data_IF_143875949115
#
_entry.id   IF_143875949115
#
_cell.length_a   1.000
_cell.length_b   1.000
_cell.length_c   1.000
_cell.angle_alpha   90.00
_cell.angle_beta   90.00
_cell.angle_gamma   90.00
#
_symmetry.space_group_name_H-M   'P 1'
#
loop_
_entity.id
_entity.type
_entity.pdbx_description
1 polymer ?
#
# COMPACT_ATOMS: atom_id res chain seq x y z
N UNK A 1 -0.47 15.50 -7.64
CA UNK A 1 -0.02 13.92 -8.04
C UNK A 1 1.73 13.81 -7.99
N UNK A 2 1.84 12.73 -6.39
CA UNK A 2 2.59 11.90 -6.47
C UNK A 2 3.08 11.01 -6.98
N UNK A 3 3.82 10.56 -8.06
CA UNK A 3 4.35 9.17 -8.03
C UNK A 3 5.99 8.68 -7.18
N UNK A 4 6.06 7.59 -6.61
CA UNK A 4 7.35 6.96 -6.27
C UNK A 4 7.44 5.65 -7.55
N UNK A 5 8.53 5.62 -7.94
CA UNK A 5 9.34 4.74 -9.08
C UNK A 5 10.67 4.34 -8.40
N UNK A 6 10.65 3.10 -7.36
CA UNK A 6 11.58 2.55 -7.29
C UNK A 6 12.08 1.05 -7.51
N UNK A 7 13.45 0.89 -7.42
CA UNK A 7 13.41 -0.07 -8.48
C UNK A 7 14.52 -1.11 -7.26
N UNK A 8 14.26 -2.26 -6.93
CA UNK A 8 15.44 -3.29 -6.29
C UNK A 8 16.05 -2.73 -5.22
N UNK A 9 15.92 -2.30 -3.73
CA UNK A 9 16.71 -2.55 -2.71
C UNK A 9 16.31 -3.37 -1.66
N UNK A 10 17.79 -3.62 -0.59
CA UNK A 10 17.29 -4.44 0.01
C UNK A 10 16.21 -3.81 1.36
N UNK A 11 16.15 -2.94 1.36
CA UNK A 11 14.81 -2.17 2.21
C UNK A 11 14.73 -0.66 2.21
N UNK A 12 13.51 -1.09 2.10
CA UNK A 12 12.45 0.31 1.25
C UNK A 12 11.35 0.90 2.39
N UNK A 13 11.58 2.32 2.32
CA UNK A 13 10.36 3.43 2.88
C UNK A 13 10.09 4.23 2.28
N UNK A 14 8.89 4.31 1.70
CA UNK A 14 8.22 5.18 0.91
C UNK A 14 7.04 5.99 1.71
N UNK A 15 7.07 7.22 1.84
CA UNK A 15 6.09 8.50 2.51
C UNK A 15 5.51 9.61 1.35
N UNK A 16 3.91 9.29 1.15
CA UNK A 16 3.28 9.99 0.31
C UNK A 16 2.08 10.37 1.19
N UNK A 17 2.69 11.87 1.20
CA UNK A 17 1.41 12.52 2.62
C UNK A 17 0.63 13.65 1.79
N UNK A 18 -1.00 14.01 1.84
CA UNK A 18 -1.17 15.15 1.90
C UNK A 18 -1.54 15.45 -0.18
N UNK A 19 -1.96 14.51 -0.70
CA UNK A 19 -1.87 14.78 -2.04
C UNK A 19 -3.50 14.49 -2.71
N UNK A 20 -3.59 15.28 -3.64
CA UNK A 20 -5.33 14.64 -4.32
C UNK A 20 -5.07 13.44 -5.18
N UNK A 21 -3.85 13.13 -5.69
CA UNK A 21 -3.89 11.65 -6.22
C UNK A 21 -2.13 11.22 -6.23
N UNK A 22 -2.38 10.30 -5.35
CA UNK A 22 -1.16 9.56 -4.68
C UNK A 22 -0.72 8.13 -5.90
N UNK A 23 -0.08 7.69 -6.45
CA UNK A 23 0.47 6.39 -6.75
C UNK A 23 1.68 6.16 -7.10
N UNK A 24 2.32 4.60 -6.43
CA UNK A 24 3.44 4.89 -5.81
C UNK A 24 3.53 2.91 -6.47
N UNK A 25 4.89 3.09 -7.07
CA UNK A 25 5.37 1.75 -7.83
C UNK A 25 6.24 1.24 -6.83
N UNK A 26 6.27 0.36 -6.08
CA UNK A 26 7.55 -0.35 -5.50
C UNK A 26 7.56 -2.05 -6.24
N UNK A 27 9.02 -1.75 -6.74
CA UNK A 27 9.87 -3.16 -7.08
C UNK A 27 10.26 -4.15 -6.13
N UNK A 28 10.96 -4.98 -6.44
CA UNK A 28 11.92 -5.85 -5.75
C UNK A 28 12.24 -5.56 -4.41
N UNK A 29 11.78 -5.97 -3.28
CA UNK A 29 12.75 -5.67 -1.93
C UNK A 29 12.64 -7.05 -0.79
N UNK A 30 13.39 -6.90 -0.08
CA UNK A 30 13.38 -7.85 0.76
C UNK A 30 12.29 -7.36 2.20
N UNK A 31 12.10 -6.12 2.58
CA UNK A 31 11.61 -5.26 3.52
C UNK A 31 11.13 -3.69 2.95
N UNK A 32 9.93 -3.84 3.49
CA UNK A 32 9.06 -2.78 2.33
C UNK A 32 8.18 -2.11 3.61
N UNK A 33 8.25 -1.07 3.77
CA UNK A 33 7.25 -0.12 4.27
C UNK A 33 6.85 0.82 3.51
N UNK A 34 4.90 1.14 3.41
CA UNK A 34 4.62 2.21 2.70
C UNK A 34 3.83 2.66 3.57
N UNK A 35 4.53 4.07 3.68
CA UNK A 35 3.21 4.91 4.62
C UNK A 35 2.46 6.31 3.17
N UNK A 36 0.88 5.86 3.25
CA UNK A 36 0.19 6.98 2.27
C UNK A 36 -0.95 7.49 2.63
N UNK A 37 -0.80 8.52 3.13
CA UNK A 37 -1.90 9.61 4.00
C UNK A 37 -2.47 10.53 3.49
N UNK A 38 -3.75 10.52 3.95
CA UNK A 38 -4.64 11.62 2.92
C UNK A 38 -4.55 12.05 1.58
N UNK A 39 -5.43 11.30 0.81
CA UNK A 39 -5.51 11.69 -0.69
C UNK A 39 -7.08 11.30 -1.32
N UNK A 40 -7.40 12.37 -2.23
CA UNK A 40 -8.79 11.84 -3.31
C UNK A 40 -8.47 10.33 -3.41
N UNK A 41 -7.62 9.91 -4.26
CA UNK A 41 -7.45 8.75 -4.86
C UNK A 41 -5.89 8.26 -4.83
N UNK A 42 -6.21 7.20 -4.38
CA UNK A 42 -4.51 6.08 -3.71
C UNK A 42 -4.71 5.31 -5.01
N UNK A 43 -3.39 5.26 -5.30
CA UNK A 43 -3.05 3.37 -5.90
C UNK A 43 -2.01 2.76 -5.59
N UNK A 44 -1.47 1.93 -5.01
CA UNK A 44 -0.36 1.42 -4.65
C UNK A 44 0.03 0.20 -5.63
N UNK A 45 1.04 0.03 -6.22
CA UNK A 45 1.75 -1.57 -6.41
C UNK A 45 2.51 -1.54 -5.80
N UNK A 46 2.26 -2.98 -5.53
CA UNK A 46 3.73 -3.75 -4.75
C UNK A 46 4.18 -5.13 -5.16
N UNK A 47 5.48 -5.11 -6.10
CA UNK A 47 5.62 -6.01 -6.23
C UNK A 47 6.57 -6.99 -5.16
N UNK A 48 7.37 -7.88 -5.37
CA UNK A 48 8.03 -8.73 -4.68
C UNK A 48 8.49 -8.01 -3.17
N UNK A 49 8.28 -8.76 -2.32
CA UNK A 49 8.68 -8.61 -1.00
C UNK A 49 9.00 -9.79 -0.55
N UNK A 50 10.18 -10.10 0.95
CA UNK A 50 9.59 -11.13 1.77
C UNK A 50 8.71 -10.39 2.67
N UNK A 51 9.03 -9.22 3.39
CA UNK A 51 8.19 -8.43 4.20
C UNK A 51 7.83 -7.30 3.78
N UNK A 52 6.03 -6.96 3.95
CA UNK A 52 5.98 -5.87 3.71
C UNK A 52 4.35 -5.67 4.50
N UNK A 53 4.79 -4.18 4.81
CA UNK A 53 4.07 -3.04 5.21
C UNK A 53 3.15 -1.79 4.99
N UNK A 54 2.16 -1.84 4.96
CA UNK A 54 1.21 -0.65 4.00
C UNK A 54 0.67 0.12 5.38
N UNK A 55 0.60 0.98 5.44
CA UNK A 55 -0.24 1.75 5.83
C UNK A 55 -0.96 2.93 5.06
N UNK A 56 -2.23 2.51 5.12
CA UNK A 56 -2.55 3.18 4.19
C UNK A 56 -4.28 4.10 4.46
N UNK A 57 -4.11 5.13 5.00
CA UNK A 57 -4.92 5.98 5.94
C UNK A 57 -6.14 6.92 5.00
N UNK A 58 -6.65 7.71 5.53
CA UNK A 58 -7.62 7.86 4.67
C UNK A 58 -8.01 8.44 3.35
N UNK A 59 -9.01 8.02 2.54
CA UNK A 59 -8.90 8.05 1.39
C UNK A 59 -10.38 8.33 0.31
N UNK A 60 -11.09 9.04 -0.37
CA UNK A 60 -11.91 7.98 -0.84
C UNK A 60 -12.04 7.04 -1.70
N UNK A 61 -10.79 6.90 -3.02
CA UNK A 61 -10.50 5.89 -3.46
C UNK A 61 -9.23 5.02 -2.96
N UNK A 62 -9.43 3.95 -2.87
CA UNK A 62 -8.00 3.41 -2.82
C UNK A 62 -8.12 2.09 -3.53
N UNK A 63 -7.07 1.97 -4.27
CA UNK A 63 -6.15 0.50 -4.51
C UNK A 63 -5.11 0.18 -4.01
N UNK A 64 -4.97 -1.21 -4.44
CA UNK A 64 -3.94 -1.92 -3.59
C UNK A 64 -3.61 -2.84 -4.25
N UNK A 65 -2.78 -3.30 -4.85
CA UNK A 65 -1.98 -4.30 -5.45
C UNK A 65 -0.72 -5.49 -4.84
N UNK A 66 -0.93 -5.99 -4.61
CA UNK A 66 0.00 -6.61 -3.78
C UNK A 66 0.32 -7.78 -4.85
N UNK A 67 1.40 -8.61 -5.09
CA UNK A 67 2.03 -9.46 -5.38
C UNK A 67 2.72 -10.61 -4.24
N UNK A 68 3.95 -11.09 -5.13
CA UNK A 68 4.13 -11.97 -3.72
C UNK A 68 4.94 -11.31 -2.57
N UNK A 69 4.28 -11.90 -1.51
CA UNK A 69 5.23 -11.53 0.43
C UNK A 69 5.08 -12.98 0.60
N UNK A 70 6.30 -12.91 1.52
CA UNK A 70 6.51 -14.15 2.80
C UNK A 70 5.29 -13.48 4.05
N UNK A 71 5.40 -12.28 4.23
CA UNK A 71 4.64 -11.20 5.05
C UNK A 71 3.93 -10.45 4.74
N UNK A 72 3.01 -10.16 4.85
CA UNK A 72 2.18 -8.96 4.15
C UNK A 72 1.07 -8.42 5.29
N UNK A 73 1.40 -6.82 5.48
CA UNK A 73 0.57 -6.82 6.56
C UNK A 73 -0.12 -5.06 5.67
N UNK A 74 -1.14 -5.23 5.65
CA UNK A 74 -1.86 -3.87 5.03
C UNK A 74 -3.03 -3.51 6.26
N UNK A 75 -3.05 -2.22 6.86
CA UNK A 75 -3.46 -1.52 7.58
C UNK A 75 -4.16 -0.04 6.82
N UNK A 76 -5.71 -0.40 6.78
CA UNK A 76 -6.34 0.61 5.51
C UNK A 76 -7.69 1.08 6.26
N UNK A 77 -7.35 1.99 6.76
CA UNK A 77 -8.51 2.89 7.53
C UNK A 77 -9.67 3.11 6.65
N UNK A 78 -9.89 4.47 6.87
CA UNK A 78 -10.95 5.48 6.27
C UNK A 78 -11.25 5.21 4.60
N UNK A 79 -11.83 4.73 4.01
CA UNK A 79 -12.33 4.31 2.48
C UNK A 79 -13.93 5.05 2.51
N UNK A 80 -14.29 5.55 0.91
CA UNK A 80 -15.72 5.55 0.21
C UNK A 80 -15.36 4.47 -0.52
N UNK A 81 -14.50 4.19 -1.37
CA UNK A 81 -14.11 2.81 -2.28
C UNK A 81 -12.59 2.38 -2.15
N UNK A 82 -12.84 1.22 -1.99
CA UNK A 82 -11.51 -0.01 -1.74
C UNK A 82 -11.51 -1.20 -2.69
N UNK A 83 -10.70 -1.32 -3.07
CA UNK A 83 -10.11 -2.35 -3.23
C UNK A 83 -8.31 -3.30 -2.71
N UNK A 84 -8.36 -3.91 -2.54
CA UNK A 84 -7.36 -4.71 -2.27
C UNK A 84 -7.30 -5.91 -2.62
N UNK A 85 -6.13 -6.29 -3.40
CA UNK A 85 -5.84 -7.62 -3.78
C UNK A 85 -4.02 -7.87 -3.54
N UNK A 86 -4.15 -9.07 -3.07
CA UNK A 86 -3.03 -10.07 -2.24
C UNK A 86 -2.83 -10.91 -3.14
N UNK A 87 -1.79 -11.26 -4.08
CA UNK A 87 -1.69 -12.76 -4.74
C UNK A 87 -0.20 -13.39 -4.36
N UNK A 88 -0.63 -14.72 -4.05
CA UNK A 88 1.12 -15.54 -4.14
C UNK A 88 1.24 -14.99 -2.21
N UNK A 89 0.73 -14.59 -2.03
CA UNK A 89 1.11 -13.77 -0.56
C UNK A 89 0.97 -15.27 0.87
N UNK A 90 1.98 -15.44 1.47
CA UNK A 90 2.28 -16.40 2.34
C UNK A 90 1.25 -16.41 3.62
N UNK A 91 1.47 -15.30 4.66
CA UNK A 91 1.66 -14.69 5.67
C UNK A 91 0.87 -13.47 5.62
N UNK A 92 -0.93 -13.72 5.11
CA UNK A 92 -1.09 -12.28 4.80
C UNK A 92 -2.00 -11.97 5.69
N UNK A 93 -2.14 -10.60 6.11
CA UNK A 93 -3.41 -9.65 7.03
C UNK A 93 -3.19 -8.44 6.59
N UNK A 94 -4.63 -8.17 6.56
CA UNK A 94 -5.24 -6.70 5.90
C UNK A 94 -6.50 -6.65 7.08
N UNK A 95 -6.23 -5.62 8.00
CA UNK A 95 -6.70 -4.99 8.95
C UNK A 95 -7.69 -3.69 8.24
N UNK A 96 -9.29 -3.79 8.06
CA UNK A 96 -10.11 -2.70 7.51
C UNK A 96 -10.76 -2.31 8.36
N UNK A 97 -10.41 -0.71 8.86
CA UNK A 97 -11.47 -0.02 9.51
C UNK A 97 -12.79 0.68 8.13
N UNK A 98 -14.17 0.41 8.85
CA UNK A 98 -14.97 1.10 7.98
C UNK A 98 -15.66 2.14 8.70
N UNK A 99 -15.79 2.92 7.99
CA UNK A 99 -17.04 4.24 8.91
C UNK A 99 -18.05 3.97 9.27
N UNK A 100 -18.78 3.59 10.13
CA UNK A 100 -20.22 3.45 10.38
C UNK A 100 -21.03 4.61 9.71
N UNK A 101 -21.70 4.24 9.02
CA UNK A 101 -22.41 5.32 8.77
C UNK A 101 -23.77 5.41 9.95
#
# INVERSE_FOLDING_TARGET
MIRFLMKNSKNETIFAENCEYNTIFADNSKNRTIFADNSKNRTIFADKSENRMIFADNSKNRTIFEDKSENGKIFADISENRTILAENCEHNMIFEEKQQK
#
